data_IF_745808266172
#
_entry.id   IF_745808266172
#
_cell.length_a   1.000
_cell.length_b   1.000
_cell.length_c   1.000
_cell.angle_alpha   90.00
_cell.angle_beta   90.00
_cell.angle_gamma   90.00
#
_symmetry.space_group_name_H-M   'P 1'
#
loop_
_entity.id
_entity.type
_entity.pdbx_description
1 polymer ?
#
# COMPACT_ATOMS: atom_id res chain seq x y z
N UNK A 1 26.59 12.24 11.19
CA UNK A 1 26.20 11.95 9.48
C UNK A 1 27.31 10.98 8.64
N UNK A 2 26.48 10.12 9.30
CA UNK A 2 26.68 9.05 8.30
C UNK A 2 25.25 7.63 7.71
N UNK A 3 24.36 8.37 7.00
CA UNK A 3 23.40 7.97 6.49
C UNK A 3 23.05 6.86 5.63
N UNK A 4 24.38 6.37 4.88
CA UNK A 4 23.90 5.55 3.74
C UNK A 4 24.88 4.71 3.58
N UNK A 5 25.34 3.65 4.66
CA UNK A 5 25.65 2.12 5.07
C UNK A 5 24.82 1.25 4.55
N UNK A 6 25.35 0.97 3.16
CA UNK A 6 24.43 -0.17 2.90
C UNK A 6 24.92 -1.44 3.78
N UNK A 7 23.91 -1.77 4.65
CA UNK A 7 24.81 -2.93 5.49
C UNK A 7 24.25 -4.64 5.22
N UNK A 8 25.19 -5.66 5.64
CA UNK A 8 24.55 -6.86 5.25
C UNK A 8 23.63 -7.19 5.84
N UNK A 9 22.81 -6.55 6.83
CA UNK A 9 22.10 -6.96 7.59
C UNK A 9 20.73 -6.14 6.43
N UNK A 10 20.95 -5.11 5.97
CA UNK A 10 19.99 -4.75 4.90
C UNK A 10 19.83 -5.25 3.88
N UNK A 11 20.85 -5.81 3.00
CA UNK A 11 20.68 -6.77 2.39
C UNK A 11 19.80 -8.21 2.70
N UNK A 12 19.97 -8.63 3.59
CA UNK A 12 19.19 -9.33 4.13
C UNK A 12 17.94 -9.77 4.78
N UNK A 13 17.96 -8.20 5.24
CA UNK A 13 16.46 -8.10 5.55
C UNK A 13 15.44 -7.86 4.35
N UNK A 14 15.67 -7.16 3.20
CA UNK A 14 15.15 -6.95 2.47
C UNK A 14 14.64 -8.03 1.57
N UNK A 15 15.72 -9.08 1.34
CA UNK A 15 15.69 -10.29 0.94
C UNK A 15 14.27 -11.32 1.49
N UNK A 16 14.71 -11.00 3.01
CA UNK A 16 13.46 -11.77 3.48
C UNK A 16 12.23 -11.65 3.94
N UNK A 17 12.08 -9.82 3.86
CA UNK A 17 10.54 -9.39 3.32
C UNK A 17 10.62 -9.22 2.28
N UNK A 18 11.08 -9.66 1.08
CA UNK A 18 10.69 -9.40 -0.35
C UNK A 18 10.05 -11.21 -0.25
N UNK A 19 10.48 -11.98 0.30
CA UNK A 19 10.09 -13.48 0.30
C UNK A 19 8.77 -13.58 1.21
N UNK A 20 8.79 -12.91 1.80
CA UNK A 20 7.25 -12.89 2.81
C UNK A 20 6.01 -12.07 2.17
N UNK A 21 6.98 -11.06 1.50
CA UNK A 21 5.72 -9.63 0.89
C UNK A 21 5.35 -10.70 0.00
N UNK A 22 5.76 -11.07 -0.90
CA UNK A 22 5.13 -11.98 -2.42
C UNK A 22 4.08 -12.79 -2.12
N UNK A 23 3.39 -13.73 -1.48
CA UNK A 23 2.52 -14.38 -1.57
C UNK A 23 1.26 -13.56 -1.09
N UNK A 24 1.82 -12.21 -0.22
CA UNK A 24 0.74 -11.33 0.00
C UNK A 24 0.45 -10.48 -0.33
N UNK A 25 1.66 -10.54 -1.51
CA UNK A 25 0.63 -9.52 -2.70
C UNK A 25 0.19 -9.73 -3.26
N UNK A 26 0.19 -11.14 -4.05
CA UNK A 26 -0.49 -11.86 -4.62
C UNK A 26 -1.74 -12.22 -4.45
N UNK A 27 -1.61 -12.80 -2.97
CA UNK A 27 -3.25 -12.84 -2.67
C UNK A 27 -3.73 -11.45 -2.37
N UNK A 28 -4.02 -10.84 -2.18
CA UNK A 28 -4.55 -9.01 -2.07
C UNK A 28 -4.49 -8.94 -3.15
N UNK A 29 -3.58 -9.26 -4.16
CA UNK A 29 -4.18 -8.86 -5.86
C UNK A 29 -5.18 -9.58 -6.32
N UNK A 30 -5.57 -10.44 -5.51
CA UNK A 30 -6.32 -11.67 -6.46
C UNK A 30 -7.67 -11.44 -5.42
N UNK A 31 -7.94 -10.87 -4.23
CA UNK A 31 -8.77 -10.61 -3.71
C UNK A 31 -9.63 -9.10 -3.58
N UNK A 32 -8.15 -8.31 -4.28
CA UNK A 32 -8.81 -6.92 -4.69
C UNK A 32 -9.95 -6.67 -6.27
N UNK A 33 -9.65 -7.90 -6.30
CA UNK A 33 -10.62 -8.44 -8.32
C UNK A 33 -9.75 -7.82 -9.06
N UNK A 34 -9.04 -7.37 -9.19
CA UNK A 34 -7.99 -6.58 -10.30
C UNK A 34 -6.76 -7.71 -10.42
N UNK A 35 -6.34 -9.10 -9.80
CA UNK A 35 -5.89 -10.15 -10.15
C UNK A 35 -4.55 -10.03 -9.58
N UNK A 36 -3.47 -10.98 -9.48
CA UNK A 36 -2.15 -11.10 -8.96
C UNK A 36 -1.34 -10.04 -9.05
N UNK A 37 -1.29 -10.14 -10.43
CA UNK A 37 -0.43 -9.42 -11.34
C UNK A 37 -0.33 -7.65 -10.92
N UNK A 38 -1.57 -7.12 -10.36
CA UNK A 38 -2.21 -5.89 -9.71
C UNK A 38 -1.05 -5.92 -8.23
N UNK A 39 -1.84 -7.16 -7.39
CA UNK A 39 -0.55 -6.96 -6.19
C UNK A 39 0.33 -6.98 -6.21
N UNK A 40 1.30 -7.70 -6.92
CA UNK A 40 2.45 -7.80 -7.35
C UNK A 40 3.62 -6.25 -7.71
N UNK A 41 2.74 -5.84 -8.51
CA UNK A 41 3.15 -4.63 -9.34
C UNK A 41 2.81 -3.10 -7.86
N UNK A 42 1.45 -3.17 -7.49
CA UNK A 42 1.27 -2.48 -6.11
C UNK A 42 2.56 -2.63 -5.28
N UNK A 43 2.72 -3.95 -4.48
CA UNK A 43 4.08 -3.67 -3.47
C UNK A 43 5.16 -3.56 -4.01
N UNK A 44 5.29 -3.45 -4.89
CA UNK A 44 6.72 -3.48 -5.62
C UNK A 44 7.27 -1.86 -5.80
N UNK A 45 6.01 -1.30 -6.58
CA UNK A 45 5.99 0.16 -6.37
C UNK A 45 5.92 0.86 -5.16
N UNK A 46 4.67 0.10 -4.09
CA UNK A 46 4.58 0.95 -3.21
C UNK A 46 5.79 0.94 -2.08
N UNK A 47 6.51 -0.47 -2.28
CA UNK A 47 7.94 -0.68 -1.43
C UNK A 47 8.85 -0.21 -1.99
N UNK A 48 8.86 0.46 -3.01
CA UNK A 48 10.03 1.19 -3.51
C UNK A 48 10.01 2.65 -2.85
N UNK A 49 8.97 3.80 -3.53
CA UNK A 49 8.04 4.89 -3.48
C UNK A 49 8.54 5.20 -1.59
N UNK A 50 7.57 4.27 -0.82
CA UNK A 50 7.58 4.26 0.67
C UNK A 50 8.83 4.25 1.85
N UNK A 51 9.50 3.26 0.71
CA UNK A 51 10.95 2.93 1.51
C UNK A 51 12.12 4.79 0.89
N UNK A 52 11.44 5.08 -0.34
CA UNK A 52 12.21 6.19 -0.62
C UNK A 52 11.73 7.53 0.04
N UNK A 53 10.58 7.69 -0.05
CA UNK A 53 10.42 8.73 0.50
C UNK A 53 9.60 8.97 2.25
N UNK A 54 9.78 7.48 2.67
CA UNK A 54 9.50 7.44 4.33
C UNK A 54 10.23 8.10 4.88
N UNK A 55 9.41 7.96 6.43
CA UNK A 55 10.46 8.23 7.60
C UNK A 55 10.52 7.68 8.49
N UNK A 56 10.61 5.95 8.08
CA UNK A 56 10.84 5.07 9.14
C UNK A 56 11.57 4.00 8.26
N UNK A 57 12.98 4.11 8.88
CA UNK A 57 14.20 3.40 8.23
C UNK A 57 13.87 1.83 7.89
N UNK A 58 13.15 0.89 8.43
CA UNK A 58 12.98 -0.40 9.05
C UNK A 58 11.52 -1.10 8.42
N UNK A 59 11.06 0.22 7.75
CA UNK A 59 9.40 0.07 7.55
C UNK A 59 9.33 -0.49 6.03
N UNK A 60 8.68 -1.69 6.28
CA UNK A 60 8.15 -2.56 5.21
C UNK A 60 7.08 -2.12 4.38
N UNK A 61 7.09 -1.36 3.03
CA UNK A 61 4.62 -1.08 2.81
C UNK A 61 4.75 -1.93 2.07
N UNK A 62 3.45 -2.61 1.91
CA UNK A 62 3.10 -3.57 0.89
C UNK A 62 1.52 -3.42 1.13
N UNK A 63 1.01 -3.95 0.24
CA UNK A 63 -1.09 -4.06 0.30
C UNK A 63 -0.89 -4.90 1.85
N UNK A 64 -2.17 -4.55 2.13
CA UNK A 64 -2.35 -4.95 3.46
C UNK A 64 -3.76 -5.38 3.96
N UNK A 65 -4.47 -6.49 4.29
CA UNK A 65 -5.46 -6.94 4.46
C UNK A 65 -6.68 -5.89 4.66
N UNK A 66 -7.06 -4.68 5.84
CA UNK A 66 -7.80 -3.83 5.50
C UNK A 66 -7.77 -2.86 4.34
N UNK A 67 -6.59 -2.26 3.44
CA UNK A 67 -6.14 -1.99 2.52
C UNK A 67 -6.82 -2.31 1.26
N UNK A 68 -6.69 -4.06 1.24
CA UNK A 68 -7.87 -5.03 0.24
C UNK A 68 -8.89 -4.59 0.18
N UNK A 69 -9.41 -5.14 1.18
CA UNK A 69 -10.83 -4.48 1.47
C UNK A 69 -11.63 -3.63 1.04
N UNK A 70 -10.86 -2.24 1.28
CA UNK A 70 -11.35 -1.02 1.02
C UNK A 70 -11.27 -1.08 -0.77
N UNK A 71 -9.61 -1.25 -1.46
CA UNK A 71 -9.73 -1.59 -2.99
C UNK A 71 -10.69 -2.39 -3.12
N UNK A 72 -11.06 -3.57 -2.99
CA UNK A 72 -11.92 -4.61 -2.90
C UNK A 72 -13.32 -4.10 -2.96
N UNK A 73 -13.82 -3.32 -2.49
CA UNK A 73 -15.17 -2.51 -2.21
C UNK A 73 -15.36 -1.07 -3.35
N UNK A 74 -13.80 -0.41 -3.40
CA UNK A 74 -14.13 0.70 -4.13
C UNK A 74 -13.99 0.05 -5.94
N UNK A 75 -13.12 -0.95 -5.87
CA UNK A 75 -13.88 -1.66 -7.60
C UNK A 75 -14.65 -2.24 -8.04
N UNK A 76 -15.78 -2.70 -6.63
CA UNK A 76 -17.00 -3.50 -7.20
C UNK A 76 -18.02 -2.30 -6.88
N UNK A 77 -17.50 -1.40 -6.12
CA UNK A 77 -18.50 -0.22 -6.78
C UNK A 77 -18.38 0.53 -8.20
N UNK A 78 -17.44 1.05 -8.50
CA UNK A 78 -17.41 1.35 -9.86
C UNK A 78 -17.57 0.70 -11.09
N UNK A 79 -17.60 -0.84 -10.76
CA UNK A 79 -17.88 -2.31 -11.40
C UNK A 79 -19.42 -2.36 -11.36
N UNK A 80 -20.16 -2.18 -10.16
CA UNK A 80 -21.90 -2.04 -10.51
C UNK A 80 -22.30 -1.41 -11.07
N UNK A 81 -21.43 0.24 -11.19
CA UNK A 81 -21.96 1.52 -12.23
C UNK A 81 -21.45 1.34 -13.64
N UNK A 82 -20.85 1.04 -13.57
CA UNK A 82 -20.14 0.88 -15.54
C UNK A 82 -20.33 -0.17 -15.99
N UNK A 83 -20.42 -1.30 -15.29
CA UNK A 83 -20.52 -2.64 -16.15
C UNK A 83 -19.49 -3.54 -16.71
N UNK A 84 -18.25 -2.30 -16.95
CA UNK A 84 -16.93 -3.42 -17.39
C UNK A 84 -15.76 -2.82 -16.64
N UNK A 85 -14.92 -3.80 -16.27
CA UNK A 85 -13.21 -3.10 -15.68
C UNK A 85 -12.53 -2.24 -16.77
N UNK A 86 -12.37 -1.99 -18.03
CA UNK A 86 -12.50 -0.92 -18.98
C UNK A 86 -13.06 0.53 -18.72
N UNK A 87 -13.90 0.02 -18.38
CA UNK A 87 -14.22 1.32 -18.27
C UNK A 87 -14.48 2.03 -16.78
N UNK A 88 -14.36 1.11 -16.03
CA UNK A 88 -13.97 1.52 -14.09
C UNK A 88 -12.69 2.11 -14.06
N UNK A 89 -11.75 1.07 -14.81
CA UNK A 89 -10.48 2.02 -14.26
C UNK A 89 -9.64 2.75 -14.46
N UNK A 90 -10.24 4.16 -15.23
CA UNK A 90 -9.78 5.34 -15.02
C UNK A 90 -10.47 6.17 -13.50
N UNK A 91 -11.25 5.54 -12.91
CA UNK A 91 -12.32 6.11 -11.95
C UNK A 91 -11.56 5.38 -10.81
N UNK A 92 -11.14 4.27 -10.78
CA UNK A 92 -10.47 3.56 -9.96
C UNK A 92 -9.15 4.00 -9.55
N UNK A 93 -8.19 4.18 -10.58
CA UNK A 93 -7.20 4.92 -10.68
C UNK A 93 -7.10 6.36 -10.17
N UNK A 94 -7.78 7.43 -10.46
CA UNK A 94 -7.86 8.65 -9.79
C UNK A 94 -8.52 8.74 -8.68
N UNK A 95 -9.28 7.08 -8.31
CA UNK A 95 -9.18 6.98 -6.87
C UNK A 95 -8.20 6.88 -5.84
N UNK A 96 -7.07 6.20 -6.51
CA UNK A 96 -6.27 5.72 -5.76
C UNK A 96 -5.11 7.25 -6.03
N UNK A 97 -4.85 7.67 -6.82
CA UNK A 97 -4.14 9.10 -6.93
C UNK A 97 -4.50 10.09 -6.16
N UNK A 98 -5.79 10.10 -6.15
CA UNK A 98 -6.32 11.12 -5.11
C UNK A 98 -6.24 10.63 -3.12
N UNK A 99 -6.32 9.73 -3.15
CA UNK A 99 -5.82 8.89 -1.98
C UNK A 99 -4.91 9.02 -1.14
N UNK A 100 -3.47 9.07 -2.53
CA UNK A 100 -2.17 9.35 -2.27
C UNK A 100 -2.00 10.59 -1.86
N UNK A 101 -2.90 11.53 -3.05
CA UNK A 101 -2.42 13.07 -2.14
C UNK A 101 -2.88 13.63 -1.10
N UNK A 102 -3.95 13.05 -0.76
CA UNK A 102 -4.79 12.75 0.33
C UNK A 102 -3.33 12.20 1.46
N UNK A 103 -2.70 11.42 1.44
CA UNK A 103 -1.80 11.08 2.23
C UNK A 103 -0.27 12.24 2.64
N UNK A 104 -0.22 12.28 1.67
CA UNK A 104 1.11 13.50 1.14
C UNK A 104 0.77 14.72 1.95
N UNK A 105 -0.65 14.97 1.49
CA UNK A 105 -1.38 15.99 2.33
C UNK A 105 -1.06 16.42 3.64
N UNK A 106 -1.90 15.45 4.36
CA UNK A 106 -2.04 14.42 5.55
C UNK A 106 -0.97 14.60 6.59
N UNK A 107 0.83 14.47 5.64
CA UNK A 107 1.57 14.10 5.98
C UNK A 107 2.74 15.70 6.01
N UNK A 108 1.84 16.12 5.65
CA UNK A 108 2.22 17.84 5.04
C UNK A 108 1.90 18.39 6.65
N UNK A 109 0.59 18.71 6.83
CA UNK A 109 -0.41 18.87 8.20
C UNK A 109 0.39 18.14 9.27
N UNK A 110 0.74 16.85 9.30
CA UNK A 110 1.32 16.32 10.48
C UNK A 110 0.47 15.80 11.36
N UNK A 111 -0.54 15.49 10.86
CA UNK A 111 -2.20 15.21 11.17
C UNK A 111 -1.78 13.25 11.80
N UNK A 112 -0.59 12.81 10.57
CA UNK A 112 -0.33 11.64 11.61
C UNK A 112 0.08 10.66 12.73
N UNK A 113 0.67 12.35 13.58
CA UNK A 113 1.31 11.75 15.14
C UNK A 113 -0.67 11.84 15.88
N UNK A 114 -2.03 11.85 15.30
CA UNK A 114 -3.17 11.45 16.33
C UNK A 114 -3.50 9.88 16.09
N UNK A 115 -2.56 9.52 14.93
CA UNK A 115 -2.93 7.80 15.24
C UNK A 115 -2.69 7.12 16.59
N UNK A 116 -1.66 7.65 17.33
CA UNK A 116 -1.77 7.38 18.78
C UNK A 116 -2.54 7.23 19.94
N UNK A 117 -3.70 8.15 19.50
CA UNK A 117 -5.10 8.27 20.35
C UNK A 117 -5.86 7.52 20.25
N UNK A 118 -5.71 6.52 19.13
CA UNK A 118 -6.70 5.36 18.79
C UNK A 118 -6.71 4.10 19.68
N UNK A 119 -7.56 3.65 20.25
CA UNK A 119 -7.52 2.76 21.25
C UNK A 119 -7.40 1.28 20.73
N UNK A 120 -6.46 0.59 21.57
CA UNK A 120 -6.01 -0.64 21.26
C UNK A 120 -7.38 -1.54 20.95
N UNK A 121 -8.62 -1.91 21.10
CA UNK A 121 -9.58 -2.25 21.04
C UNK A 121 -10.17 -2.32 19.83
N UNK A 122 -9.59 -0.93 19.17
CA UNK A 122 -10.34 0.02 17.62
C UNK A 122 -9.64 -0.90 16.57
N UNK A 123 -7.95 -1.16 17.24
CA UNK A 123 -7.29 -1.52 16.06
C UNK A 123 -7.51 -3.07 15.74
N UNK A 124 -7.76 -3.98 16.85
CA UNK A 124 -6.94 -5.25 17.46
C UNK A 124 -8.58 -6.00 16.92
#
# INVERSE_FOLDING_TARGET
MSKWKFTKGDFFGGLTAGIVALPLALAFGVQSGLGAAAGLYGAIFLGFFASLFGGTPSQISGPTGPMTVVSAATIALFLAETGSIETALPAIIVTFVLAGLFQIFMGIVRIGSLIKYIPYPVVS
#
